data_IF_762215346118
#
_entry.id   IF_762215346118
#
_cell.length_a   1.000
_cell.length_b   1.000
_cell.length_c   1.000
_cell.angle_alpha   90.00
_cell.angle_beta   90.00
_cell.angle_gamma   90.00
#
_symmetry.space_group_name_H-M   'P 1'
#
loop_
_entity.id
_entity.type
_entity.pdbx_description
1 polymer ?
#
# COMPACT_ATOMS: atom_id res chain seq x y z
N UNK A 1 53.69 -58.59 8.22
CA UNK A 1 54.44 -57.83 9.18
C UNK A 1 53.47 -56.34 9.28
N UNK A 2 53.01 -56.12 10.27
CA UNK A 2 52.38 -54.63 10.76
C UNK A 2 51.39 -54.02 9.80
N UNK A 3 50.37 -54.04 9.65
CA UNK A 3 49.51 -53.72 11.10
C UNK A 3 49.60 -53.03 12.14
N UNK A 4 48.28 -51.80 12.08
CA UNK A 4 48.21 -50.88 12.82
C UNK A 4 46.79 -50.26 12.41
N UNK A 5 45.95 -50.72 13.06
CA UNK A 5 44.46 -49.52 12.97
C UNK A 5 44.96 -48.48 14.08
N UNK A 6 44.33 -47.70 14.17
CA UNK A 6 43.97 -46.99 15.13
C UNK A 6 42.85 -45.82 14.63
N UNK A 7 42.18 -45.61 15.23
CA UNK A 7 40.58 -44.39 15.07
C UNK A 7 40.92 -43.20 15.58
N UNK A 8 39.56 -42.62 15.11
CA UNK A 8 39.80 -40.44 15.04
C UNK A 8 39.64 -40.37 16.35
N UNK A 9 40.61 -39.36 16.81
CA UNK A 9 40.81 -38.48 17.93
C UNK A 9 39.78 -37.53 18.07
N UNK A 10 38.70 -37.10 18.70
CA UNK A 10 37.79 -36.23 18.63
C UNK A 10 38.30 -34.96 19.51
N UNK A 11 38.46 -34.00 18.97
CA UNK A 11 39.00 -32.85 19.78
C UNK A 11 37.75 -31.83 19.72
N UNK A 12 37.21 -31.55 20.53
CA UNK A 12 36.02 -30.66 20.92
C UNK A 12 36.26 -29.06 20.82
N UNK A 13 35.62 -28.63 20.04
CA UNK A 13 35.96 -26.62 20.45
C UNK A 13 35.46 -26.19 19.38
N UNK A 14 34.61 -25.93 18.83
CA UNK A 14 33.78 -25.09 18.05
C UNK A 14 32.37 -24.64 18.67
N UNK A 15 31.84 -23.16 19.12
CA UNK A 15 30.74 -23.46 19.62
C UNK A 15 29.46 -23.29 18.67
N UNK A 16 28.98 -24.68 18.63
CA UNK A 16 27.55 -24.69 17.79
C UNK A 16 26.52 -23.95 19.00
N UNK A 17 26.57 -22.99 18.57
CA UNK A 17 25.32 -22.15 19.11
C UNK A 17 24.02 -22.46 18.11
N UNK A 18 23.60 -23.27 18.38
CA UNK A 18 22.46 -23.94 18.02
C UNK A 18 21.54 -22.40 17.82
N UNK A 19 21.22 -22.12 16.82
CA UNK A 19 19.91 -21.04 16.84
C UNK A 19 18.74 -22.15 17.00
N UNK A 20 17.10 -21.66 17.61
CA UNK A 20 16.43 -22.55 18.18
C UNK A 20 15.90 -22.52 16.79
N UNK A 21 15.48 -24.32 16.74
CA UNK A 21 14.95 -24.83 15.46
C UNK A 21 13.16 -24.12 16.23
N UNK A 22 12.53 -22.96 15.99
CA UNK A 22 11.22 -22.53 16.34
C UNK A 22 11.38 -21.09 15.57
N UNK A 23 11.30 -20.93 14.19
CA UNK A 23 10.85 -20.06 13.61
C UNK A 23 10.36 -20.14 12.31
N UNK A 24 10.07 -21.59 12.20
CA UNK A 24 9.57 -22.33 10.59
C UNK A 24 7.95 -22.69 11.30
N UNK A 25 7.20 -21.75 11.72
CA UNK A 25 5.57 -21.98 11.23
C UNK A 25 5.29 -20.27 12.34
N UNK A 26 5.26 -19.50 11.32
CA UNK A 26 4.31 -18.45 11.90
C UNK A 26 3.77 -17.76 10.05
N UNK A 27 3.14 -18.89 9.39
CA UNK A 27 2.27 -18.02 8.33
C UNK A 27 1.27 -17.81 8.71
N UNK A 28 1.11 -16.41 9.52
CA UNK A 28 0.07 -15.61 10.10
C UNK A 28 -1.10 -15.64 8.86
N UNK A 29 -1.99 -16.15 9.66
CA UNK A 29 -3.65 -16.24 8.22
C UNK A 29 -4.34 -15.20 8.28
N UNK A 30 -4.07 -13.80 9.39
CA UNK A 30 -4.51 -12.85 9.67
C UNK A 30 -4.44 -11.45 9.07
N UNK A 31 -3.22 -11.86 7.85
CA UNK A 31 -2.57 -10.61 7.41
C UNK A 31 -2.99 -10.21 5.64
N UNK A 32 -4.03 -11.17 5.67
CA UNK A 32 -4.60 -11.34 4.48
C UNK A 32 -5.95 -10.92 4.73
N UNK A 33 -7.19 -11.59 5.56
CA UNK A 33 -8.09 -11.76 5.91
C UNK A 33 -8.28 -10.03 6.27
N UNK A 34 -7.53 -9.58 7.17
CA UNK A 34 -7.76 -8.49 7.90
C UNK A 34 -8.14 -7.07 7.20
N UNK A 35 -6.92 -6.84 5.73
CA UNK A 35 -7.46 -5.64 4.78
C UNK A 35 -8.62 -6.08 4.34
N UNK A 36 -9.19 -6.72 3.92
CA UNK A 36 -10.35 -7.42 3.49
C UNK A 36 -11.48 -7.06 3.95
N UNK A 37 -11.32 -7.47 5.12
CA UNK A 37 -12.44 -7.20 6.70
C UNK A 37 -12.27 -5.72 6.90
N UNK A 38 -11.08 -5.11 6.58
CA UNK A 38 -11.18 -3.43 7.08
C UNK A 38 -11.90 -2.53 5.99
N UNK A 39 -11.28 -3.02 4.92
CA UNK A 39 -12.51 -2.40 3.59
C UNK A 39 -13.87 -2.76 3.65
N UNK A 40 -14.15 -3.71 4.01
CA UNK A 40 -15.15 -4.50 4.26
C UNK A 40 -16.24 -3.40 5.48
N UNK A 41 -15.55 -3.38 6.31
CA UNK A 41 -15.83 -2.69 7.36
C UNK A 41 -16.47 -0.97 7.44
N UNK A 42 -15.03 -0.84 6.44
CA UNK A 42 -15.05 0.92 6.08
C UNK A 42 -16.37 1.09 5.41
N UNK A 43 -16.64 0.20 4.47
CA UNK A 43 -17.42 -0.14 3.69
C UNK A 43 -19.41 -0.34 4.28
N UNK A 44 -19.31 -1.17 5.23
CA UNK A 44 -20.20 -1.18 6.37
C UNK A 44 -21.01 0.28 7.45
N UNK A 45 -19.76 1.05 7.98
CA UNK A 45 -20.21 1.80 8.38
C UNK A 45 -20.13 3.15 7.80
N UNK A 46 -20.16 2.68 6.31
CA UNK A 46 -21.06 3.93 6.08
C UNK A 46 -22.41 3.83 5.97
N UNK A 47 -22.87 2.76 5.85
CA UNK A 47 -24.72 2.39 5.66
C UNK A 47 -25.11 2.90 7.08
N UNK A 48 -24.69 3.54 8.51
CA UNK A 48 -25.26 3.66 9.49
C UNK A 48 -24.50 5.29 9.48
N UNK A 49 -25.51 6.52 9.07
CA UNK A 49 -25.58 8.21 9.30
C UNK A 49 -25.11 8.46 10.99
N UNK A 50 -24.49 9.03 11.30
CA UNK A 50 -24.66 10.32 11.72
C UNK A 50 -24.64 11.46 11.53
N UNK A 51 -25.17 12.88 11.66
CA UNK A 51 -25.05 14.01 11.08
C UNK A 51 -23.83 14.61 12.02
N UNK A 52 -23.99 16.41 11.16
CA UNK A 52 -23.48 17.49 11.18
C UNK A 52 -22.43 17.56 12.57
N UNK A 53 -21.39 18.27 12.23
CA UNK A 53 -20.85 19.41 13.12
C UNK A 53 -19.21 19.57 13.50
N UNK A 54 -18.67 21.05 13.16
CA UNK A 54 -17.51 21.69 13.70
C UNK A 54 -16.28 22.21 12.85
N UNK A 55 -16.15 22.98 12.70
CA UNK A 55 -15.01 24.11 11.94
C UNK A 55 -13.93 24.53 12.84
N UNK A 56 -12.87 24.21 12.25
CA UNK A 56 -11.49 25.26 12.18
C UNK A 56 -10.01 24.41 12.69
N UNK A 57 -9.21 24.65 11.77
CA UNK A 57 -7.84 24.95 11.61
C UNK A 57 -7.30 25.30 10.17
N UNK A 58 -7.19 26.28 9.84
CA UNK A 58 -6.76 26.52 8.04
C UNK A 58 -5.07 26.46 7.95
N UNK A 59 -4.72 24.87 7.74
CA UNK A 59 -3.95 24.85 6.43
C UNK A 59 -4.49 24.73 4.93
N UNK A 60 -4.11 25.50 4.14
CA UNK A 60 -4.78 25.42 2.83
C UNK A 60 -4.62 24.04 2.38
N UNK A 61 -5.67 23.19 2.70
CA UNK A 61 -5.88 21.75 1.73
C UNK A 61 -6.48 22.20 0.51
N UNK A 62 -6.67 22.57 -0.19
CA UNK A 62 -6.93 22.54 -1.26
C UNK A 62 -7.92 22.10 -1.53
N UNK A 63 -9.29 21.71 -1.00
CA UNK A 63 -10.36 20.85 -1.19
C UNK A 63 -10.63 20.59 -2.84
N UNK A 64 -10.91 19.03 -3.14
CA UNK A 64 -10.91 18.74 -4.21
C UNK A 64 -11.69 19.49 -4.93
N UNK A 65 -11.71 20.00 -6.31
CA UNK A 65 -13.10 21.18 -7.28
C UNK A 65 -13.65 19.72 -7.63
N UNK A 66 -15.34 20.23 -8.54
CA UNK A 66 -16.08 19.93 -8.82
C UNK A 66 -15.83 19.17 -10.30
N UNK A 67 -14.51 19.57 -10.52
CA UNK A 67 -13.41 19.21 -11.80
C UNK A 67 -12.68 18.38 -11.67
N UNK A 68 -12.17 18.54 -10.42
CA UNK A 68 -11.62 17.40 -10.07
C UNK A 68 -12.50 16.53 -9.84
N UNK A 69 -13.18 16.35 -9.20
CA UNK A 69 -14.21 15.19 -8.80
C UNK A 69 -14.69 14.18 -10.22
N UNK A 70 -15.32 15.20 -11.24
CA UNK A 70 -15.04 14.61 -12.78
C UNK A 70 -14.50 14.08 -13.00
N UNK A 71 -12.97 14.29 -13.20
CA UNK A 71 -11.87 13.83 -13.98
C UNK A 71 -11.75 12.72 -13.23
N UNK A 72 -11.16 12.87 -11.76
CA UNK A 72 -10.96 11.47 -11.50
C UNK A 72 -11.88 10.18 -11.27
N UNK A 73 -12.90 10.62 -11.23
CA UNK A 73 -14.26 9.21 -11.59
C UNK A 73 -14.24 9.60 -13.04
N UNK A 74 -14.09 9.49 -13.77
CA UNK A 74 -13.82 9.81 -15.41
C UNK A 74 -12.49 8.71 -15.66
N UNK A 75 -11.45 9.07 -15.12
CA UNK A 75 -10.36 8.36 -15.43
C UNK A 75 -10.33 7.25 -14.62
N UNK A 76 -11.46 6.95 -13.16
CA UNK A 76 -11.60 5.51 -12.72
C UNK A 76 -12.42 4.52 -13.04
N UNK A 77 -13.44 5.43 -14.21
CA UNK A 77 -14.26 4.24 -14.64
C UNK A 77 -13.74 3.99 -15.99
N UNK A 78 -12.85 4.76 -16.86
CA UNK A 78 -11.68 4.70 -17.97
C UNK A 78 -11.12 3.54 -17.33
N UNK A 79 -10.44 3.00 -16.77
CA UNK A 79 -9.56 2.31 -15.92
C UNK A 79 -10.27 0.81 -15.55
N UNK A 80 -11.67 0.96 -15.11
CA UNK A 80 -13.12 0.02 -15.23
C UNK A 80 -12.08 -1.49 -14.47
N UNK A 81 -11.77 -2.61 -14.71
CA UNK A 81 -10.96 -3.77 -14.22
C UNK A 81 -9.20 -3.57 -14.18
N UNK A 82 -9.34 -2.55 -14.82
CA UNK A 82 -7.38 -2.51 -14.92
C UNK A 82 -6.99 -2.03 -13.61
N UNK A 83 -7.19 -1.38 -13.13
CA UNK A 83 -6.90 -0.49 -11.73
C UNK A 83 -6.08 -1.35 -11.14
N UNK A 84 -6.37 -2.87 -10.57
CA UNK A 84 -4.89 -4.02 -10.25
C UNK A 84 -4.49 -3.71 -10.70
N UNK A 85 -4.03 -3.95 -12.53
CA UNK A 85 -2.71 -4.13 -12.68
C UNK A 85 -1.99 -2.60 -12.98
N UNK A 86 -2.58 -1.74 -13.32
CA UNK A 86 -2.11 -0.61 -12.79
C UNK A 86 -1.52 -0.28 -11.86
N UNK A 87 -1.94 -0.05 -10.86
CA UNK A 87 -1.44 -0.71 -9.37
C UNK A 87 -0.18 -1.24 -8.96
N UNK A 88 -0.57 -2.89 -9.76
CA UNK A 88 0.42 -3.18 -9.54
C UNK A 88 1.67 -3.17 -10.36
N UNK A 89 2.08 -2.38 -11.44
CA UNK A 89 2.25 -1.55 -12.33
C UNK A 89 3.44 -1.04 -11.77
N UNK A 90 2.51 0.24 -11.07
CA UNK A 90 3.33 1.45 -10.25
C UNK A 90 3.64 0.80 -9.05
N UNK A 91 3.56 -0.46 -8.47
CA UNK A 91 4.44 -1.11 -6.99
C UNK A 91 5.56 -1.35 -7.83
N UNK A 92 5.58 -2.11 -8.80
CA UNK A 92 6.99 -2.94 -9.05
C UNK A 92 7.84 -1.61 -9.37
N UNK A 93 7.26 -0.57 -10.30
CA UNK A 93 8.21 0.22 -10.59
C UNK A 93 8.84 1.32 -9.54
N UNK A 94 8.02 1.37 -8.47
CA UNK A 94 8.04 1.53 -6.90
C UNK A 94 9.44 1.49 -6.46
N UNK A 95 9.38 0.06 -6.18
CA UNK A 95 10.54 -0.91 -5.93
C UNK A 95 11.44 -0.51 -6.28
N UNK A 96 11.24 -0.72 -8.03
CA UNK A 96 12.89 -0.62 -8.81
C UNK A 96 13.16 0.64 -8.38
N UNK A 97 12.42 1.60 -8.60
CA UNK A 97 13.35 3.32 -8.90
C UNK A 97 13.28 3.63 -7.32
N UNK A 98 12.72 3.26 -6.38
CA UNK A 98 12.94 3.90 -4.84
C UNK A 98 13.16 2.32 -3.89
N UNK A 99 14.60 1.49 -4.36
CA UNK A 99 14.74 0.74 -3.60
C UNK A 99 14.24 0.71 -2.00
N UNK A 100 14.60 1.89 -1.15
CA UNK A 100 14.20 1.80 0.35
C UNK A 100 12.86 1.59 1.00
N UNK A 101 12.15 1.58 -0.10
CA UNK A 101 10.46 1.35 0.37
C UNK A 101 10.28 -0.45 0.32
N UNK A 102 11.37 -1.04 -0.19
CA UNK A 102 11.51 -2.15 -0.08
C UNK A 102 11.64 -2.80 1.19
N UNK A 103 11.75 -1.99 2.18
CA UNK A 103 12.26 -2.44 4.00
C UNK A 103 10.87 -2.42 4.87
N UNK A 104 9.95 -1.90 4.30
CA UNK A 104 8.21 -2.20 4.34
C UNK A 104 7.55 -3.84 4.04
N UNK A 105 8.47 -4.66 3.15
CA UNK A 105 7.65 -5.70 2.41
C UNK A 105 8.95 -6.49 2.60
N UNK A 106 9.70 -7.06 3.52
CA UNK A 106 10.50 -8.40 3.67
C UNK A 106 9.55 -9.80 3.65
N UNK A 107 8.65 -9.64 3.73
CA UNK A 107 7.72 -10.74 3.72
C UNK A 107 6.81 -11.11 2.28
N UNK A 108 7.50 -10.16 1.48
CA UNK A 108 6.74 -10.12 0.09
C UNK A 108 7.84 -10.69 -1.04
N UNK A 109 7.86 -11.78 -1.77
CA UNK A 109 8.58 -12.13 -2.89
C UNK A 109 8.33 -11.03 -3.97
N UNK A 110 9.50 -10.14 -4.23
CA UNK A 110 9.25 -8.44 -4.68
C UNK A 110 9.79 -8.92 -6.07
N UNK A 111 10.23 -9.77 -7.05
CA UNK A 111 10.81 -10.40 -8.12
C UNK A 111 9.32 -9.97 -9.29
N UNK A 112 9.83 -9.85 -10.20
CA UNK A 112 8.57 -9.25 -11.20
C UNK A 112 7.94 -10.04 -11.18
N UNK A 113 6.63 -9.65 -11.34
CA UNK A 113 5.43 -10.82 -11.70
C UNK A 113 4.83 -11.89 -10.63
N UNK A 114 5.58 -11.31 -9.26
CA UNK A 114 5.22 -12.14 -7.87
C UNK A 114 3.58 -11.66 -7.94
N UNK A 115 3.12 -12.73 -7.64
CA UNK A 115 1.49 -12.98 -6.89
C UNK A 115 1.43 -12.73 -5.40
N UNK A 116 2.25 -12.15 -4.73
CA UNK A 116 2.11 -11.65 -4.20
C UNK A 116 2.14 -10.07 -4.03
N UNK A 117 3.15 -9.54 -4.77
CA UNK A 117 3.04 -8.31 -5.14
C UNK A 117 1.53 -7.78 -5.69
N UNK A 118 1.11 -8.62 -6.81
CA UNK A 118 -0.06 -8.24 -7.15
C UNK A 118 -1.49 -8.51 -6.30
N UNK A 119 -1.13 -9.47 -5.08
CA UNK A 119 -2.40 -9.40 -4.42
C UNK A 119 -2.20 -8.65 -3.42
N UNK A 120 -0.57 -7.78 -3.14
CA UNK A 120 -1.33 -6.64 -2.08
C UNK A 120 -1.46 -5.48 -3.30
N UNK A 121 -0.98 -5.31 -4.06
CA UNK A 121 -1.46 -4.26 -5.38
C UNK A 121 -2.98 -4.56 -5.55
N UNK A 122 -3.66 -5.72 -5.44
CA UNK A 122 -5.04 -5.59 -5.13
C UNK A 122 -5.45 -4.74 -4.37
N UNK A 123 -5.22 -4.87 -3.22
CA UNK A 123 -5.48 -4.04 -1.66
C UNK A 123 -5.53 -2.61 -1.91
N UNK A 124 -4.78 -2.06 -2.41
CA UNK A 124 -4.20 -0.65 -2.88
C UNK A 124 -5.00 -0.42 -3.96
N UNK A 125 -5.38 -1.29 -4.60
CA UNK A 125 -6.26 -0.71 -6.28
C UNK A 125 -7.76 -0.66 -5.32
N UNK A 126 -8.25 -1.67 -4.40
CA UNK A 126 -9.64 -1.18 -4.19
C UNK A 126 -9.69 -0.28 -2.49
N UNK A 127 -8.30 0.32 -2.04
CA UNK A 127 -9.05 1.55 -1.24
C UNK A 127 -8.43 2.65 -1.86
N UNK A 128 -8.07 2.97 -3.30
CA UNK A 128 -8.02 3.77 -4.42
C UNK A 128 -9.36 4.09 -5.06
N UNK A 129 -9.73 3.00 -5.35
CA UNK A 129 -11.13 2.69 -5.55
C UNK A 129 -12.28 3.38 -4.70
N UNK A 130 -12.46 3.08 -3.39
CA UNK A 130 -13.05 3.26 -2.66
C UNK A 130 -12.89 4.87 -2.47
N UNK A 131 -11.54 5.18 -2.51
CA UNK A 131 -11.77 6.49 -2.27
C UNK A 131 -12.19 7.55 -3.56
N UNK A 132 -12.18 7.21 -4.56
CA UNK A 132 -12.32 7.57 -5.77
C UNK A 132 -14.00 8.07 -5.95
N UNK A 133 -14.30 6.47 -5.51
CA UNK A 133 -16.23 6.89 -5.41
C UNK A 133 -16.74 7.52 -3.90
N UNK A 134 -15.48 8.03 -2.96
CA UNK A 134 -15.83 8.72 -1.48
C UNK A 134 -15.28 10.36 -1.94
N UNK A 135 -15.13 10.95 -2.64
CA UNK A 135 -14.06 12.13 -3.20
C UNK A 135 -14.71 13.32 -1.91
N UNK A 136 -16.03 13.22 -1.34
CA UNK A 136 -16.28 14.10 -0.62
C UNK A 136 -15.76 13.67 1.18
N UNK A 137 -15.63 12.90 1.06
CA UNK A 137 -16.13 11.71 2.39
C UNK A 137 -14.25 11.22 2.69
N UNK A 138 -13.14 11.64 2.10
CA UNK A 138 -11.97 10.47 2.10
C UNK A 138 -11.45 10.13 4.16
N UNK A 139 -11.58 11.15 4.58
CA UNK A 139 -10.93 11.00 6.12
C UNK A 139 -11.85 9.94 6.80
N UNK A 140 -13.32 10.02 6.78
CA UNK A 140 -14.01 9.11 7.05
C UNK A 140 -14.32 7.78 6.15
N UNK A 141 -13.78 7.74 4.90
CA UNK A 141 -13.82 6.05 3.57
C UNK A 141 -12.22 5.88 4.15
N UNK A 142 -11.48 6.28 4.86
CA UNK A 142 -10.04 5.50 4.83
C UNK A 142 -10.01 5.55 6.42
N UNK A 143 -10.80 5.48 7.67
CA UNK A 143 -10.67 5.71 8.53
C UNK A 143 -9.92 4.51 9.28
N UNK A 144 -10.51 3.34 8.73
CA UNK A 144 -9.87 2.08 9.09
C UNK A 144 -8.42 1.72 8.44
N UNK A 145 -8.43 2.33 7.55
CA UNK A 145 -6.90 2.22 6.72
C UNK A 145 -5.84 3.13 7.45
N UNK A 146 -5.93 4.85 8.14
CA UNK A 146 -5.59 5.30 8.50
C UNK A 146 -5.51 4.74 10.09
N UNK A 147 -6.27 3.75 10.29
CA UNK A 147 -5.60 3.24 11.87
C UNK A 147 -4.76 1.87 11.55
N UNK A 148 -4.67 1.36 10.50
CA UNK A 148 -3.81 0.14 10.25
C UNK A 148 -2.74 1.10 10.05
N UNK A 149 -2.35 1.88 9.09
CA UNK A 149 -1.39 2.96 8.96
C UNK A 149 -0.51 3.13 9.99
N UNK A 150 -1.16 3.69 11.09
CA UNK A 150 -0.55 4.71 12.56
C UNK A 150 0.02 3.51 13.47
N UNK A 151 -0.45 2.44 13.65
CA UNK A 151 -0.49 1.96 14.75
C UNK A 151 0.31 0.44 14.20
N UNK A 152 -0.05 0.10 13.17
CA UNK A 152 0.67 -1.31 13.10
C UNK A 152 2.01 -1.41 11.97
N UNK A 153 1.87 -0.67 10.63
CA UNK A 153 2.87 -0.47 9.71
C UNK A 153 3.62 0.26 9.59
N UNK A 154 3.30 1.69 10.30
CA UNK A 154 3.90 3.08 10.40
C UNK A 154 5.20 3.39 9.16
N UNK A 155 4.46 3.26 8.28
CA UNK A 155 5.15 4.01 6.53
C UNK A 155 5.67 5.26 6.91
N UNK A 156 6.77 5.37 6.49
CA UNK A 156 7.13 6.93 6.78
C UNK A 156 5.98 8.07 5.59
N UNK A 157 5.84 8.78 5.87
CA UNK A 157 5.05 10.13 5.13
C UNK A 157 5.54 9.93 3.80
N UNK A 158 7.08 10.24 3.28
CA UNK A 158 7.70 10.66 2.68
C UNK A 158 7.45 9.23 1.50
N UNK A 159 7.02 7.63 1.81
CA UNK A 159 7.26 6.75 0.95
C UNK A 159 5.96 6.40 -0.05
N UNK A 160 4.77 7.53 0.38
CA UNK A 160 3.62 7.76 -0.37
C UNK A 160 3.41 8.49 -1.31
N UNK A 161 4.35 9.29 -1.38
CA UNK A 161 4.85 10.70 -2.32
C UNK A 161 5.57 9.23 -3.63
N UNK A 162 6.49 8.73 -2.99
CA UNK A 162 7.03 7.38 -4.63
C UNK A 162 5.92 6.31 -5.45
N UNK A 163 5.20 6.25 -4.31
CA UNK A 163 4.28 5.20 -4.91
C UNK A 163 3.05 6.09 -5.85
N UNK A 164 2.71 7.51 -5.61
CA UNK A 164 2.06 8.37 -6.18
C UNK A 164 2.56 9.00 -7.70
N UNK A 165 4.07 9.24 -7.44
CA UNK A 165 4.61 9.54 -8.68
C UNK A 165 4.62 8.15 -9.55
N UNK A 166 5.04 6.89 -8.99
CA UNK A 166 4.88 5.59 -9.70
C UNK A 166 3.34 5.47 -10.85
N UNK A 167 2.36 5.81 -9.77
CA UNK A 167 0.95 5.77 -10.18
C UNK A 167 0.92 6.58 -10.99
N UNK A 168 1.08 8.04 -10.91
CA UNK A 168 0.80 9.05 -11.85
C UNK A 168 1.25 8.62 -13.49
N UNK A 169 2.88 8.60 -13.38
CA UNK A 169 4.11 8.16 -14.37
C UNK A 169 3.12 6.39 -15.47
N UNK A 170 2.46 5.66 -14.67
CA UNK A 170 2.01 4.47 -15.21
C UNK A 170 0.40 4.77 -15.78
N UNK A 171 -0.26 5.53 -15.42
CA UNK A 171 -1.60 6.30 -15.62
C UNK A 171 -1.15 7.00 -17.01
N UNK A 172 -0.26 8.06 -17.34
CA UNK A 172 0.75 8.80 -18.18
C UNK A 172 0.78 7.85 -19.39
N UNK A 173 1.55 6.71 -19.10
CA UNK A 173 1.65 5.66 -20.33
C UNK A 173 0.58 5.04 -20.41
N UNK A 174 -0.45 4.43 -19.68
CA UNK A 174 -1.64 3.91 -20.44
C UNK A 174 -2.85 4.81 -21.31
N UNK A 175 -2.18 5.76 -21.19
CA UNK A 175 -3.81 7.03 -21.31
C UNK A 175 -3.05 8.07 -21.60
N UNK A 176 -2.02 8.18 -23.02
CA UNK A 176 -1.24 9.31 -23.42
C UNK A 176 -2.40 10.16 -23.78
N UNK A 177 -3.69 9.94 -24.48
CA UNK A 177 -4.26 11.10 -25.42
C UNK A 177 -5.37 11.49 -24.43
N UNK A 178 -6.03 10.97 -22.63
CA UNK A 178 -6.45 11.41 -21.61
C UNK A 178 -5.89 12.12 -20.68
N UNK A 179 -4.31 11.86 -20.50
CA UNK A 179 -3.62 12.25 -19.06
C UNK A 179 -3.18 13.85 -19.56
N UNK A 180 -4.41 14.82 -19.43
CA UNK A 180 -3.89 16.29 -19.82
C UNK A 180 -3.44 16.61 -18.65
N UNK A 181 -2.62 18.12 -18.76
CA UNK A 181 -2.08 18.45 -17.94
C UNK A 181 -3.40 18.74 -16.67
N UNK A 182 -4.04 18.82 -16.77
CA UNK A 182 -5.32 19.22 -16.00
C UNK A 182 -5.72 17.79 -15.41
N UNK A 183 -5.96 16.48 -15.71
CA UNK A 183 -6.10 15.27 -15.48
C UNK A 183 -5.48 15.26 -14.15
N UNK A 184 -3.99 15.44 -14.78
CA UNK A 184 -2.25 15.08 -14.43
C UNK A 184 -2.77 16.37 -12.76
N UNK A 185 -3.25 17.37 -12.86
CA UNK A 185 -3.26 18.06 -11.36
C UNK A 185 -4.41 17.43 -10.42
N UNK A 186 -5.68 17.22 -11.07
CA UNK A 186 -6.63 16.87 -10.71
C UNK A 186 -6.05 15.39 -9.77
N UNK A 187 -5.49 14.33 -10.75
CA UNK A 187 -5.00 13.19 -10.11
C UNK A 187 -3.68 13.26 -8.70
N UNK A 188 -2.94 13.77 -9.17
CA UNK A 188 -1.82 14.56 -7.82
C UNK A 188 -2.69 14.81 -6.95
N UNK A 189 -3.77 16.09 -7.15
CA UNK A 189 -4.10 16.52 -5.88
C UNK A 189 -4.97 15.55 -4.93
N UNK A 190 -5.67 14.74 -6.17
CA UNK A 190 -6.61 13.26 -5.19
C UNK A 190 -5.60 12.46 -4.56
N UNK A 191 -4.22 12.07 -4.87
CA UNK A 191 -3.26 11.11 -4.09
C UNK A 191 -3.11 11.98 -2.65
N UNK A 192 -2.77 13.09 -3.55
CA UNK A 192 -2.05 13.91 -2.20
C UNK A 192 -3.01 13.96 -0.81
N UNK A 193 -4.68 14.24 -1.14
CA UNK A 193 -5.76 14.16 0.14
C UNK A 193 -5.85 12.48 0.24
N UNK A 194 -5.97 11.44 -0.33
CA UNK A 194 -5.38 10.24 0.27
C UNK A 194 -4.44 9.91 1.14
N UNK A 195 -3.23 10.20 1.22
CA UNK A 195 -2.16 10.69 1.35
C UNK A 195 -2.20 11.14 3.03
N UNK A 196 -2.92 12.39 2.31
CA UNK A 196 -3.08 13.05 3.93
C UNK A 196 -4.03 12.42 5.09
N UNK A 197 -5.17 11.66 4.16
CA UNK A 197 -6.07 10.82 5.27
C UNK A 197 -5.74 10.06 5.48
N UNK A 198 -4.95 9.06 5.33
CA UNK A 198 -4.16 7.95 5.36
C UNK A 198 -3.16 7.91 7.02
N UNK A 199 -2.54 8.91 6.98
CA UNK A 199 -1.08 9.68 7.89
C UNK A 199 -2.08 10.57 8.71
N UNK A 200 -2.90 10.85 8.93
CA UNK A 200 -3.91 11.98 9.66
C UNK A 200 -4.10 11.39 10.94
N UNK A 201 -3.49 10.40 11.76
CA UNK A 201 -3.56 9.93 12.80
C UNK A 201 -1.95 9.63 13.21
N UNK A 202 -1.18 9.81 12.64
CA UNK A 202 0.19 9.43 12.84
C UNK A 202 1.03 10.93 13.88
N UNK A 203 -0.12 11.60 13.98
CA UNK A 203 0.06 13.21 14.36
C UNK A 203 -0.42 13.38 15.41
#
# INVERSE_FOLDING_TARGET
MYGLEKEPRETEGCLSRKLPSNLQRSSAPWRLHGFQNLLERSQGAQRAKPGHGAHSHSSVKMALSQTDHRLVLALWKKMGSNVGIYTTEALERTFLAFPSTKTYFPHLDLKPGSSQVKAHAQKVADALTLAAHHLDDLPGSLSALSDLHAHELRVDPANFQFFSHCLLVTLARHYPGDFSPEMHASLDKFLGHVTSALVSKDR
#
